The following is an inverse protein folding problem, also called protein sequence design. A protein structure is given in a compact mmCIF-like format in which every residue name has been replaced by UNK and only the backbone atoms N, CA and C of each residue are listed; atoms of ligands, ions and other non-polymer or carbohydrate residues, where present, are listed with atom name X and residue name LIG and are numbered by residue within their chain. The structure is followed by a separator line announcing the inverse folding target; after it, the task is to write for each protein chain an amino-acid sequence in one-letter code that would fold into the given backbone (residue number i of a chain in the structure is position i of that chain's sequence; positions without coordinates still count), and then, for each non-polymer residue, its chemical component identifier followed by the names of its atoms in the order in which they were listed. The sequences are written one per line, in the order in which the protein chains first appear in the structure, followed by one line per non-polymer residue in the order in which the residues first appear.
data_IF_532259825759
#
_entry.id   IF_532259825759
#
_cell.length_a   1.000
_cell.length_b   1.000
_cell.length_c   1.000
_cell.angle_alpha   90.00
_cell.angle_beta   90.00
_cell.angle_gamma   90.00
#
_symmetry.space_group_name_H-M   'P 1'
#
loop_
_entity.id
_entity.type
_entity.pdbx_description
1 polymer ?
#
# COMPACT_ATOMS: atom_id res chain seq x y z
N UNK A 1 31.89 19.14 -37.00
CA UNK A 1 30.57 18.97 -37.73
C UNK A 1 31.35 16.89 -37.35
N UNK A 2 29.84 16.75 -36.98
CA UNK A 2 30.04 15.12 -35.94
C UNK A 2 30.30 13.79 -37.51
N UNK A 3 30.99 12.83 -37.44
CA UNK A 3 31.04 12.28 -38.63
C UNK A 3 29.79 11.26 -38.92
N UNK A 4 29.41 11.31 -38.01
CA UNK A 4 27.60 11.07 -38.21
C UNK A 4 26.41 11.93 -38.93
N UNK A 5 26.64 12.98 -38.80
CA UNK A 5 26.20 13.85 -39.18
C UNK A 5 26.87 14.40 -40.64
N UNK A 6 27.74 13.87 -41.20
CA UNK A 6 28.49 14.26 -42.59
C UNK A 6 27.91 12.96 -43.09
N UNK A 7 27.89 11.95 -42.72
CA UNK A 7 27.24 10.31 -43.07
C UNK A 7 25.61 10.53 -43.75
N UNK A 8 25.40 11.53 -42.69
CA UNK A 8 23.59 11.36 -43.03
C UNK A 8 23.47 12.66 -43.82
N UNK A 9 24.22 13.57 -44.20
CA UNK A 9 24.02 14.74 -45.17
C UNK A 9 24.26 13.95 -46.73
N UNK A 10 25.97 13.42 -46.88
CA UNK A 10 26.15 12.37 -47.97
C UNK A 10 24.54 11.31 -48.24
N UNK A 11 24.03 11.28 -47.49
CA UNK A 11 22.97 10.32 -47.72
C UNK A 11 21.38 11.00 -48.45
N UNK A 12 21.45 12.24 -47.98
CA UNK A 12 20.42 13.08 -48.29
C UNK A 12 20.85 13.38 -49.68
N UNK A 13 21.93 13.94 -50.11
CA UNK A 13 22.03 14.39 -51.26
C UNK A 13 22.04 13.71 -52.45
N UNK A 14 22.69 12.27 -52.04
CA UNK A 14 22.92 11.18 -52.83
C UNK A 14 21.50 10.92 -53.30
N UNK A 15 20.19 10.59 -52.05
CA UNK A 15 18.94 10.34 -52.45
C UNK A 15 18.23 11.44 -53.87
N UNK A 16 18.87 12.60 -53.41
CA UNK A 16 17.88 14.49 -54.20
C UNK A 16 18.90 13.35 -55.56
N UNK A 17 20.24 13.78 -55.68
CA UNK A 17 21.08 13.29 -56.82
C UNK A 17 20.25 12.32 -57.63
N UNK A 18 20.13 10.97 -56.67
CA UNK A 18 19.21 10.33 -57.73
C UNK A 18 17.54 10.28 -58.21
N UNK A 19 17.49 11.00 -57.35
CA UNK A 19 15.47 11.36 -57.55
C UNK A 19 15.81 12.69 -59.22
N UNK A 20 16.78 13.60 -59.07
CA UNK A 20 17.17 14.22 -59.85
C UNK A 20 17.33 13.92 -62.15
N UNK A 21 18.32 12.28 -61.23
CA UNK A 21 18.91 11.99 -62.45
C UNK A 21 17.79 10.90 -63.37
N UNK A 22 16.82 10.43 -62.50
CA UNK A 22 15.47 9.85 -62.92
C UNK A 22 14.67 11.38 -63.61
N UNK A 23 14.04 12.15 -62.76
CA UNK A 23 13.20 13.11 -63.44
C UNK A 23 13.86 13.80 -64.71
N UNK A 24 15.40 13.85 -64.97
CA UNK A 24 15.91 14.22 -65.69
C UNK A 24 16.00 13.28 -67.07
N UNK A 25 15.80 11.99 -66.74
CA UNK A 25 15.77 11.06 -67.65
C UNK A 25 14.03 10.88 -68.12
N UNK A 26 13.48 10.92 -67.24
CA UNK A 26 11.98 11.23 -67.48
C UNK A 26 11.76 12.12 -68.39
N UNK A 27 12.10 13.52 -68.18
CA UNK A 27 11.73 14.33 -68.93
C UNK A 27 12.50 14.45 -70.40
N UNK A 28 13.69 13.78 -70.72
CA UNK A 28 14.31 13.70 -71.64
C UNK A 28 13.82 12.46 -72.27
N UNK A 29 13.22 11.45 -71.95
CA UNK A 29 12.93 10.38 -72.61
C UNK A 29 12.05 11.11 -73.72
N UNK A 30 12.02 10.52 -74.65
CA UNK A 30 10.66 10.46 -76.07
C UNK A 30 9.86 9.09 -75.41
N UNK A 31 8.74 10.17 -74.21
CA UNK A 31 7.83 8.61 -74.38
C UNK A 31 6.71 8.88 -75.48
N UNK A 32 7.07 8.52 -76.83
CA UNK A 32 6.15 7.93 -77.82
C UNK A 32 5.37 6.29 -76.93
N UNK A 33 4.54 7.18 -76.59
CA UNK A 33 3.29 5.70 -76.12
C UNK A 33 2.89 5.44 -77.21
N UNK A 34 3.48 4.36 -78.24
CA UNK A 34 2.80 3.26 -79.33
C UNK A 34 1.65 2.69 -78.77
N UNK A 35 0.28 3.30 -78.09
CA UNK A 35 -0.57 2.36 -77.66
C UNK A 35 -0.92 1.22 -78.63
N UNK A 36 -0.83 1.59 -79.90
CA UNK A 36 -0.97 0.31 -81.30
C UNK A 36 0.09 -1.29 -81.00
N UNK A 37 0.64 -0.83 -80.49
CA UNK A 37 1.74 -2.32 -80.05
C UNK A 37 1.51 -3.11 -78.56
N UNK A 38 0.55 -2.60 -77.95
CA UNK A 38 0.09 -3.22 -76.22
C UNK A 38 -0.40 -4.66 -76.65
N UNK A 39 -0.14 -5.09 -76.07
CA UNK A 39 -1.29 -6.50 -76.25
C UNK A 39 -2.48 -6.35 -75.22
N UNK A 40 -3.30 -7.17 -75.23
CA UNK A 40 -4.52 -7.28 -74.38
C UNK A 40 -4.03 -7.10 -73.39
N UNK A 41 -3.16 -8.13 -72.66
CA UNK A 41 -2.59 -8.63 -71.48
C UNK A 41 -1.67 -7.13 -70.98
N UNK A 42 -1.18 -6.68 -71.51
CA UNK A 42 -0.56 -5.73 -71.16
C UNK A 42 -1.03 -4.13 -70.80
N UNK A 43 -2.13 -4.36 -71.40
CA UNK A 43 -3.19 -2.98 -71.05
C UNK A 43 -3.95 -3.50 -69.57
N UNK A 44 -4.39 -5.31 -69.50
CA UNK A 44 -5.12 -5.28 -68.06
C UNK A 44 -3.68 -5.15 -67.19
N UNK A 45 -2.66 -5.39 -67.21
CA UNK A 45 -1.33 -5.45 -66.52
C UNK A 45 -0.94 -4.02 -65.92
N UNK A 46 -1.43 -3.03 -67.09
CA UNK A 46 -0.74 -1.72 -66.34
C UNK A 46 -1.81 -1.24 -65.73
N UNK A 47 -3.38 -1.64 -65.73
CA UNK A 47 -4.72 -1.29 -65.39
C UNK A 47 -4.78 -2.27 -63.58
N UNK A 48 -3.87 -3.16 -63.61
CA UNK A 48 -3.88 -4.11 -62.67
C UNK A 48 -2.89 -3.06 -62.03
N UNK A 49 -1.29 -2.64 -62.15
CA UNK A 49 -0.61 -2.16 -61.65
C UNK A 49 -1.05 -0.82 -60.49
N UNK A 50 -2.02 -0.02 -61.68
CA UNK A 50 -2.54 1.15 -61.01
C UNK A 50 -3.40 1.15 -60.13
N UNK A 51 -3.94 0.05 -59.93
CA UNK A 51 -5.24 -0.50 -58.76
C UNK A 51 -3.81 -0.94 -57.66
N UNK A 52 -3.27 -1.73 -58.07
CA UNK A 52 -2.17 -1.85 -56.68
C UNK A 52 -1.59 -0.78 -56.14
N UNK A 53 -1.15 0.39 -56.72
CA UNK A 53 -0.87 1.96 -55.99
C UNK A 53 -1.87 2.65 -55.41
N UNK A 54 -3.50 2.38 -55.97
CA UNK A 54 -4.43 3.09 -55.51
C UNK A 54 -4.65 2.21 -53.98
N UNK A 55 -4.45 1.14 -54.30
CA UNK A 55 -4.49 0.28 -53.03
C UNK A 55 -4.15 0.58 -51.87
N UNK A 56 -2.06 0.72 -52.24
CA UNK A 56 -1.17 1.03 -51.31
C UNK A 56 -1.29 2.36 -50.60
N UNK A 57 -1.64 3.21 -51.47
CA UNK A 57 -2.11 4.61 -51.09
C UNK A 57 -3.68 4.82 -50.13
N UNK A 58 -4.30 4.06 -50.19
CA UNK A 58 -5.79 4.10 -49.47
C UNK A 58 -5.64 2.99 -47.96
N UNK A 59 -4.81 1.99 -48.10
CA UNK A 59 -4.31 1.30 -47.09
C UNK A 59 -3.41 2.16 -46.51
N UNK A 60 -2.21 2.78 -46.92
CA UNK A 60 -1.50 3.97 -45.51
C UNK A 60 -2.17 5.19 -45.22
N UNK A 61 -3.30 5.51 -45.83
CA UNK A 61 -3.95 6.44 -45.30
C UNK A 61 -4.78 6.24 -43.94
N UNK A 62 -5.76 4.57 -44.49
CA UNK A 62 -6.41 3.93 -43.35
C UNK A 62 -5.54 4.08 -42.36
N UNK A 63 -4.45 3.18 -42.58
CA UNK A 63 -3.68 2.60 -41.55
C UNK A 63 -2.87 3.48 -40.61
N UNK A 64 -2.76 4.90 -40.97
CA UNK A 64 -1.85 6.10 -40.48
C UNK A 64 -3.12 6.45 -39.62
N UNK A 65 -4.81 7.10 -40.03
CA UNK A 65 -5.69 6.97 -38.95
C UNK A 65 -6.33 6.45 -38.24
N UNK A 66 -5.68 5.26 -38.65
CA UNK A 66 -6.41 4.14 -37.20
C UNK A 66 -5.14 4.20 -36.13
N UNK A 67 -3.68 4.33 -36.88
CA UNK A 67 -2.55 4.41 -35.79
C UNK A 67 -2.98 5.72 -34.99
N UNK A 68 -2.85 6.90 -35.27
CA UNK A 68 -3.32 8.10 -35.38
C UNK A 68 -4.43 8.08 -33.52
N UNK A 69 -5.95 7.62 -33.81
CA UNK A 69 -6.92 7.14 -33.15
C UNK A 69 -6.50 6.12 -32.27
N UNK A 70 -5.53 5.28 -32.07
CA UNK A 70 -4.79 4.21 -31.13
C UNK A 70 -4.24 4.53 -30.40
N UNK A 71 -2.98 5.71 -30.54
CA UNK A 71 -2.07 6.46 -29.89
C UNK A 71 -2.38 7.66 -29.08
N UNK A 72 -3.77 8.28 -29.40
CA UNK A 72 -4.55 8.83 -28.73
C UNK A 72 -5.20 8.50 -27.56
N UNK A 73 -5.93 7.25 -27.81
CA UNK A 73 -7.13 6.45 -26.86
C UNK A 73 -5.79 5.98 -26.16
N UNK A 74 -4.61 5.46 -26.08
CA UNK A 74 -3.89 4.86 -25.30
C UNK A 74 -3.11 5.77 -24.18
N UNK A 75 -2.78 6.97 -25.11
CA UNK A 75 -2.33 8.09 -24.28
C UNK A 75 -3.46 8.38 -23.58
N UNK A 76 -4.95 8.60 -23.45
CA UNK A 76 -6.02 8.67 -22.75
C UNK A 76 -6.33 7.88 -21.85
N UNK A 77 -6.10 6.39 -22.40
CA UNK A 77 -6.45 5.40 -21.19
C UNK A 77 -4.80 5.48 -20.24
N UNK A 78 -3.86 5.55 -20.40
CA UNK A 78 -2.85 5.85 -19.69
C UNK A 78 -2.74 6.77 -18.27
N UNK A 79 -3.15 8.29 -19.17
CA UNK A 79 -3.63 9.11 -18.09
C UNK A 79 -4.85 8.41 -17.54
N UNK A 80 -5.68 8.38 -17.72
CA UNK A 80 -6.73 7.84 -16.53
C UNK A 80 -6.44 7.00 -15.96
N UNK A 81 -5.96 6.15 -16.26
CA UNK A 81 -5.36 4.95 -15.61
C UNK A 81 -4.23 5.85 -14.18
N UNK A 82 -3.48 6.71 -14.77
CA UNK A 82 -2.19 7.10 -13.85
C UNK A 82 -3.55 7.94 -12.88
N UNK A 83 -4.55 8.72 -13.37
CA UNK A 83 -5.25 9.62 -12.45
C UNK A 83 -5.69 8.69 -11.34
N UNK A 84 -6.50 7.72 -11.77
CA UNK A 84 -7.05 6.83 -11.20
C UNK A 84 -6.32 6.04 -9.88
N UNK A 85 -4.73 5.60 -10.11
CA UNK A 85 -4.13 5.14 -9.26
C UNK A 85 -3.59 5.93 -8.34
N UNK A 86 -3.58 7.71 -8.92
CA UNK A 86 -2.84 8.36 -7.94
C UNK A 86 -4.45 8.36 -7.26
N UNK A 87 -5.66 8.78 -7.30
CA UNK A 87 -6.80 8.93 -6.23
C UNK A 87 -7.14 7.79 -5.67
N UNK A 88 -6.24 6.49 -5.80
CA UNK A 88 -6.19 5.18 -5.12
C UNK A 88 -5.06 5.66 -3.99
N UNK A 89 -4.66 5.99 -4.26
CA UNK A 89 -2.87 6.21 -3.25
C UNK A 89 -3.08 7.67 -2.74
N UNK A 90 -3.83 8.80 -2.78
CA UNK A 90 -3.80 9.49 -1.90
C UNK A 90 -5.17 9.09 -1.01
N UNK A 91 -6.48 8.31 -1.67
CA UNK A 91 -7.80 7.85 -0.43
C UNK A 91 -7.58 7.15 0.46
N UNK A 92 -6.62 5.42 0.07
CA UNK A 92 -6.23 4.69 0.11
C UNK A 92 -5.22 4.60 1.23
N UNK A 93 -4.14 5.49 0.84
CA UNK A 93 -2.82 5.88 2.11
C UNK A 93 -3.17 6.63 3.26
N UNK A 94 -4.19 7.99 2.89
CA UNK A 94 -4.89 8.73 3.85
C UNK A 94 -5.58 7.68 5.15
N UNK A 95 -6.30 6.77 4.28
CA UNK A 95 -7.40 6.01 5.14
C UNK A 95 -6.43 5.41 5.86
N UNK A 96 -5.57 4.55 5.24
CA UNK A 96 -4.66 3.68 6.31
C UNK A 96 -3.77 4.30 6.84
N UNK A 97 -3.41 5.23 6.96
CA UNK A 97 -2.42 5.83 7.73
C UNK A 97 -3.23 6.34 8.60
N UNK A 98 -4.74 6.83 8.34
CA UNK A 98 -5.92 6.98 9.80
C UNK A 98 -6.12 6.21 10.93
N UNK A 99 -6.20 5.27 9.99
CA UNK A 99 -6.33 3.60 10.57
C UNK A 99 -5.34 3.43 11.45
N UNK A 100 -4.24 3.39 10.70
CA UNK A 100 -3.17 2.99 11.55
C UNK A 100 -2.76 3.75 12.85
N UNK A 101 -3.14 5.12 12.51
CA UNK A 101 -3.20 5.96 14.05
C UNK A 101 -4.26 6.10 14.75
N UNK A 102 -5.17 5.49 14.82
CA UNK A 102 -6.67 5.42 15.50
C UNK A 102 -6.28 4.06 16.33
N UNK A 103 -5.49 2.86 15.45
CA UNK A 103 -5.23 1.74 15.79
C UNK A 103 -3.99 1.93 17.16
N UNK A 104 -2.80 2.81 17.00
CA UNK A 104 -2.21 3.21 18.19
C UNK A 104 -3.11 3.77 19.33
N UNK A 105 -4.28 4.52 19.11
CA UNK A 105 -4.95 5.31 19.98
C UNK A 105 -5.53 4.55 20.95
N UNK A 106 -6.12 3.36 19.96
CA UNK A 106 -7.04 2.35 20.76
C UNK A 106 -5.85 2.28 21.18
N UNK A 107 -5.03 1.18 21.04
CA UNK A 107 -3.95 0.35 21.99
C UNK A 107 -3.49 1.45 23.21
N UNK A 108 -3.18 2.32 23.04
CA UNK A 108 -3.30 3.94 24.25
C UNK A 108 -4.38 3.65 25.13
N UNK A 109 -5.86 3.58 24.70
CA UNK A 109 -6.94 3.54 24.99
C UNK A 109 -6.99 2.22 26.08
N UNK A 110 -6.33 1.27 25.45
CA UNK A 110 -6.27 -0.27 25.95
C UNK A 110 -5.77 0.09 26.94
N UNK A 111 -4.19 1.00 27.51
CA UNK A 111 -3.52 0.72 28.39
C UNK A 111 -3.41 1.36 29.15
N UNK A 112 -4.32 2.38 28.82
CA UNK A 112 -5.30 3.50 30.01
C UNK A 112 -6.09 2.56 31.02
N UNK A 113 -7.06 1.52 30.09
CA UNK A 113 -8.00 1.04 31.20
C UNK A 113 -7.13 -0.17 31.97
N UNK A 114 -6.10 -1.00 31.72
CA UNK A 114 -5.66 -1.25 32.25
C UNK A 114 -4.44 -0.93 33.54
N UNK A 115 -4.20 0.52 33.24
CA UNK A 115 -3.79 1.63 34.04
C UNK A 115 -4.84 2.60 35.19
N UNK A 116 -5.79 1.89 35.07
CA UNK A 116 -6.85 2.79 35.57
C UNK A 116 -8.31 2.34 36.40
N UNK A 117 -8.49 1.94 37.68
CA UNK A 117 -9.38 1.03 38.03
C UNK A 117 -10.65 1.56 37.92
N UNK A 118 -11.53 1.74 36.74
CA UNK A 118 -12.89 2.33 36.69
C UNK A 118 -13.90 1.28 35.39
N UNK A 119 -14.70 1.33 35.45
CA UNK A 119 -15.90 0.69 34.71
C UNK A 119 -16.33 1.88 33.96
N UNK A 120 -15.82 3.06 33.36
CA UNK A 120 -16.13 4.42 33.23
C UNK A 120 -15.29 4.22 31.49
N UNK A 121 -14.12 3.52 31.62
CA UNK A 121 -12.88 3.24 30.46
C UNK A 121 -13.45 2.16 29.41
N UNK A 122 -13.85 1.05 30.19
CA UNK A 122 -15.03 0.33 29.47
C UNK A 122 -16.18 0.77 27.68
N UNK A 123 -16.65 1.61 28.22
CA UNK A 123 -17.65 2.25 27.66
C UNK A 123 -16.96 3.04 26.33
N UNK A 124 -15.92 3.88 26.66
CA UNK A 124 -15.03 4.91 25.79
C UNK A 124 -14.37 3.89 25.08
N UNK A 125 -13.74 2.51 25.13
CA UNK A 125 -12.75 1.71 24.39
C UNK A 125 -14.20 0.66 23.32
N UNK A 126 -15.20 0.43 23.66
CA UNK A 126 -16.13 -0.24 22.85
C UNK A 126 -16.70 1.06 22.01
N UNK A 127 -16.98 2.26 22.44
CA UNK A 127 -17.11 3.62 21.69
C UNK A 127 -15.95 3.79 20.30
N UNK A 128 -14.85 3.63 20.63
CA UNK A 128 -13.68 4.13 19.98
C UNK A 128 -13.28 2.61 19.28
N UNK A 129 -13.44 1.68 19.58
CA UNK A 129 -13.78 0.45 18.73
C UNK A 129 -14.75 0.39 17.80
N UNK A 130 -15.79 0.32 18.09
CA UNK A 130 -17.45 0.40 17.14
C UNK A 130 -17.25 1.85 16.10
N UNK A 131 -16.90 2.84 16.60
CA UNK A 131 -15.75 4.15 15.50
C UNK A 131 -14.91 4.00 14.71
N UNK A 132 -13.72 2.79 14.70
CA UNK A 132 -12.75 2.34 14.02
C UNK A 132 -13.32 0.97 13.06
N UNK A 133 -13.92 0.17 13.35
CA UNK A 133 -14.75 -0.86 13.32
C UNK A 133 -15.81 -0.42 11.59
N UNK A 134 -16.50 1.22 12.20
CA UNK A 134 -17.82 1.64 11.21
C UNK A 134 -16.25 2.20 10.09
N UNK A 135 -15.46 2.87 10.30
CA UNK A 135 -14.80 3.81 10.07
C UNK A 135 -13.85 3.01 8.42
N UNK A 136 -13.35 1.60 9.12
CA UNK A 136 -12.69 0.51 8.57
C UNK A 136 -13.90 -0.01 7.17
N UNK A 137 -15.01 -0.03 7.50
CA UNK A 137 -16.14 -0.39 7.24
C UNK A 137 -16.97 0.83 6.20
N UNK A 138 -16.43 1.74 6.40
CA UNK A 138 -17.08 3.07 4.92
C UNK A 138 -15.58 3.33 4.11
N UNK A 139 -14.49 2.85 4.84
CA UNK A 139 -13.26 2.48 3.70
C UNK A 139 -13.35 1.54 3.11
N UNK A 140 -13.98 0.07 3.33
CA UNK A 140 -14.29 -0.60 2.33
C UNK A 140 -15.14 -0.45 1.41
N UNK A 141 -16.41 0.16 1.83
CA UNK A 141 -17.08 0.68 0.41
C UNK A 141 -16.66 1.75 -0.59
N UNK A 142 -16.22 2.75 0.08
CA UNK A 142 -15.30 3.69 -0.50
C UNK A 142 -14.59 2.66 -2.02
N UNK A 143 -13.94 1.49 -1.04
CA UNK A 143 -12.90 0.98 -2.45
C UNK A 143 -13.98 0.07 -3.17
N UNK A 144 -14.99 -0.13 -2.58
CA UNK A 144 -15.83 -1.34 -3.75
C UNK A 144 -16.26 0.08 -4.92
N UNK A 145 -16.71 1.14 -4.59
CA UNK A 145 -17.23 1.94 -5.15
C UNK A 145 -16.31 2.83 -6.12
N UNK A 146 -14.98 2.98 -6.00
CA UNK A 146 -13.83 3.07 -6.75
C UNK A 146 -13.08 2.30 -7.58
N UNK A 147 -13.69 0.95 -7.34
CA UNK A 147 -13.46 -0.43 -8.44
C UNK A 147 -14.63 -0.64 -9.14
N UNK A 148 -15.76 0.06 -8.89
CA UNK A 148 -17.07 -0.41 -9.60
C UNK A 148 -17.02 0.87 -10.82
N UNK A 149 -16.50 2.14 -10.39
CA UNK A 149 -16.36 3.39 -11.54
C UNK A 149 -14.77 2.68 -12.00
N UNK A 150 -13.91 2.18 -11.89
CA UNK A 150 -12.95 1.14 -12.65
C UNK A 150 -13.70 0.45 -13.67
N UNK A 151 -14.21 -0.11 -12.98
CA UNK A 151 -14.72 -1.12 -13.81
C UNK A 151 -15.95 -0.81 -15.10
N UNK A 152 -16.48 0.00 -14.68
CA UNK A 152 -17.31 1.01 -15.65
C UNK A 152 -16.46 2.10 -16.74
N UNK A 153 -15.44 2.06 -16.38
CA UNK A 153 -14.29 3.13 -17.67
C UNK A 153 -13.51 1.81 -18.16
N UNK A 154 -12.89 0.44 -17.44
CA UNK A 154 -12.23 -0.13 -18.54
C UNK A 154 -13.37 -0.81 -19.53
N UNK A 155 -12.92 -0.87 -20.69
CA UNK A 155 -13.71 -1.68 -21.81
C UNK A 155 -13.48 -3.33 -21.57
N UNK A 156 -13.48 -3.34 -20.19
CA UNK A 156 -13.58 -5.06 -19.85
C UNK A 156 -15.03 -5.69 -20.58
N UNK A 157 -14.76 -7.06 -20.56
CA UNK A 157 -16.46 -7.70 -21.07
C UNK A 157 -16.57 -8.08 -19.49
N UNK A 158 -18.62 -8.28 -20.01
CA UNK A 158 -19.09 -8.01 -18.38
C UNK A 158 -18.67 -9.45 -17.87
N UNK A 159 -17.96 -10.23 -18.46
CA UNK A 159 -17.65 -11.88 -17.96
C UNK A 159 -16.43 -12.02 -17.16
N UNK A 160 -15.55 -10.63 -17.39
CA UNK A 160 -14.01 -10.82 -17.18
C UNK A 160 -14.91 -9.47 -15.65
N UNK A 161 -15.20 -8.82 -15.47
CA UNK A 161 -15.91 -7.94 -14.59
C UNK A 161 -16.38 -8.68 -13.76
N UNK A 162 -17.11 -9.40 -13.93
CA UNK A 162 -17.66 -10.67 -12.80
C UNK A 162 -16.31 -10.90 -11.98
N UNK A 163 -15.59 -12.32 -12.91
CA UNK A 163 -14.62 -12.40 -12.23
C UNK A 163 -13.68 -12.38 -11.12
N UNK A 164 -13.70 -10.51 -11.89
CA UNK A 164 -12.40 -9.86 -10.92
C UNK A 164 -13.37 -8.89 -9.74
N UNK A 165 -14.53 -8.83 -10.00
CA UNK A 165 -15.27 -8.87 -8.57
C UNK A 165 -15.65 -10.41 -7.80
N UNK A 166 -15.48 -10.93 -7.97
CA UNK A 166 -15.77 -11.60 -7.24
C UNK A 166 -14.26 -12.13 -6.32
N UNK A 167 -12.91 -12.31 -7.35
CA UNK A 167 -11.50 -12.14 -6.54
C UNK A 167 -11.41 -11.22 -5.84
N UNK A 168 -11.86 -9.84 -5.77
CA UNK A 168 -11.91 -8.65 -5.00
C UNK A 168 -12.54 -9.34 -3.59
N UNK A 169 -13.68 -9.98 -3.72
CA UNK A 169 -14.45 -9.98 -2.34
C UNK A 169 -13.81 -11.04 -1.59
N UNK A 170 -13.40 -12.05 -2.51
CA UNK A 170 -12.33 -13.39 -1.79
C UNK A 170 -11.40 -12.79 -1.06
N UNK A 171 -10.62 -11.72 -1.79
CA UNK A 171 -9.53 -10.62 -1.09
C UNK A 171 -9.96 -9.94 -0.38
N UNK A 172 -10.66 -9.88 0.35
CA UNK A 172 -11.55 -8.53 1.19
C UNK A 172 -11.74 -9.83 2.32
N UNK A 173 -12.45 -10.80 1.90
CA UNK A 173 -12.64 -11.95 2.90
C UNK A 173 -11.54 -11.95 3.56
N UNK A 174 -10.42 -12.90 2.83
CA UNK A 174 -9.15 -12.78 3.49
C UNK A 174 -8.66 -11.58 4.37
N UNK A 175 -9.01 -10.88 4.02
CA UNK A 175 -7.83 -9.34 4.93
C UNK A 175 -8.72 -9.20 6.16
N UNK A 176 -10.21 -9.52 6.54
CA UNK A 176 -10.51 -9.54 7.43
C UNK A 176 -10.41 -10.63 8.34
N UNK A 177 -9.84 -11.88 7.51
CA UNK A 177 -9.56 -12.99 8.69
C UNK A 177 -8.40 -12.69 8.99
N UNK A 178 -7.73 -12.28 8.05
CA UNK A 178 -5.96 -11.77 8.89
C UNK A 178 -6.06 -10.56 9.84
N UNK A 179 -6.91 -10.20 9.83
CA UNK A 179 -7.10 -8.71 10.68
C UNK A 179 -7.71 -9.31 12.33
N UNK A 180 -8.50 -10.07 11.84
CA UNK A 180 -9.21 -10.77 13.19
C UNK A 180 -7.85 -11.96 13.96
N UNK A 181 -7.23 -12.55 13.03
CA UNK A 181 -6.80 -13.39 13.79
C UNK A 181 -5.05 -13.12 14.09
N UNK A 182 -4.72 -11.61 13.48
CA UNK A 182 -3.72 -10.70 14.67
C UNK A 182 -4.39 -10.03 15.48
N UNK A 183 -5.65 -9.34 15.39
CA UNK A 183 -6.18 -9.09 16.76
C UNK A 183 -6.32 -10.46 18.14
N UNK A 184 -6.48 -11.42 17.49
CA UNK A 184 -6.72 -12.78 18.43
C UNK A 184 -5.15 -13.09 19.16
N UNK A 185 -4.45 -13.05 17.80
CA UNK A 185 -2.90 -13.39 18.37
C UNK A 185 -2.03 -12.58 19.27
N UNK A 186 -2.32 -11.07 19.24
CA UNK A 186 -2.00 -9.89 19.92
C UNK A 186 -2.89 -9.81 21.23
N UNK A 187 -3.97 -10.45 21.30
CA UNK A 187 -4.15 -10.44 22.48
C UNK A 187 -4.48 -11.15 23.59
N UNK A 188 -3.96 -12.91 22.49
CA UNK A 188 -3.43 -13.95 23.49
C UNK A 188 -1.99 -13.64 23.88
N UNK A 189 -1.03 -13.21 23.21
CA UNK A 189 0.53 -13.05 23.50
C UNK A 189 0.28 -12.05 24.59
N UNK A 190 -0.14 -10.47 24.55
CA UNK A 190 -0.52 -10.05 25.38
C UNK A 190 -0.99 -10.84 26.89
N UNK A 191 -1.59 -11.21 26.97
CA UNK A 191 -2.80 -12.17 28.04
C UNK A 191 -1.36 -13.15 29.20
N UNK A 192 -0.55 -13.67 27.86
CA UNK A 192 0.46 -14.23 28.85
C UNK A 192 1.52 -13.81 29.05
N UNK A 193 1.72 -12.55 28.05
CA UNK A 193 3.06 -11.79 29.07
C UNK A 193 2.42 -11.02 29.70
N UNK A 194 1.56 -10.75 30.15
CA UNK A 194 0.68 -10.15 31.70
C UNK A 194 0.64 -11.19 32.31
N UNK A 195 0.20 -12.11 32.25
CA UNK A 195 0.25 -13.11 33.31
C UNK A 195 1.48 -13.40 33.91
N UNK A 196 2.48 -13.35 32.80
CA UNK A 196 4.42 -13.85 33.37
C UNK A 196 5.17 -12.80 34.13
N UNK A 197 4.27 -11.67 33.73
CA UNK A 197 4.72 -10.43 34.48
C UNK A 197 4.45 -10.22 35.89
N UNK A 198 3.13 -10.02 35.96
CA UNK A 198 2.43 -10.44 37.10
C UNK A 198 2.84 -11.66 38.15
N UNK A 199 3.05 -12.81 37.86
CA UNK A 199 3.13 -13.69 38.41
C UNK A 199 4.82 -13.26 38.93
N UNK A 200 5.79 -13.19 37.98
CA UNK A 200 7.15 -12.32 38.44
C UNK A 200 7.30 -11.83 39.39
N UNK A 201 6.86 -10.58 39.05
CA UNK A 201 6.99 -9.19 40.01
C UNK A 201 6.12 -9.40 41.27
N UNK A 202 4.55 -10.33 41.67
CA UNK A 202 4.54 -10.59 43.12
C UNK A 202 5.71 -11.94 43.62
N UNK A 203 6.23 -12.77 42.75
CA UNK A 203 7.16 -13.41 43.65
C UNK A 203 8.34 -12.40 44.18
N UNK A 204 8.78 -11.47 43.38
CA UNK A 204 10.12 -10.70 43.85
C UNK A 204 9.79 -9.70 44.47
N UNK A 205 8.17 -8.89 45.06
CA UNK A 205 7.32 -8.11 45.66
C UNK A 205 7.65 -9.18 47.36
N UNK A 206 6.99 -10.51 47.34
CA UNK A 206 6.73 -11.15 48.28
C UNK A 206 8.76 -11.63 48.65
N UNK A 207 9.78 -11.79 48.32
CA UNK A 207 10.75 -12.00 48.45
C UNK A 207 11.15 -10.69 49.27
N UNK A 208 10.90 -9.61 48.34
CA UNK A 208 11.43 -7.94 49.33
C UNK A 208 10.99 -8.17 50.45
N UNK A 209 9.93 -8.07 50.71
CA UNK A 209 8.57 -7.63 51.55
C UNK A 209 9.49 -8.30 53.04
N UNK A 210 9.94 -9.94 52.60
CA UNK A 210 10.63 -10.89 54.07
C UNK A 210 11.81 -9.99 54.68
N UNK A 211 12.63 -8.78 53.87
CA UNK A 211 14.09 -8.34 54.17
C UNK A 211 13.47 -7.37 55.08
N UNK A 212 14.21 -7.33 56.60
CA UNK A 212 14.32 -6.42 57.72
C UNK A 212 14.47 -5.00 58.08
N UNK A 213 14.26 -4.22 56.36
CA UNK A 213 14.49 -2.88 56.21
C UNK A 213 13.56 -2.38 55.37
N UNK A 214 12.33 -2.96 55.07
CA UNK A 214 11.33 -2.35 53.93
C UNK A 214 10.31 -1.51 54.94
N UNK A 215 9.95 -1.13 56.44
CA UNK A 215 9.19 -0.30 56.93
C UNK A 215 9.41 1.14 56.56
N UNK A 216 10.85 1.08 56.05
CA UNK A 216 11.39 2.48 56.29
C UNK A 216 11.32 3.07 54.57
N UNK A 217 11.04 1.83 53.73
CA UNK A 217 10.84 2.76 52.04
C UNK A 217 9.58 2.93 51.86
N UNK A 218 9.30 3.92 50.91
CA UNK A 218 8.02 3.70 50.62
C UNK A 218 7.85 2.71 49.36
N UNK A 219 6.17 3.13 49.12
CA UNK A 219 6.16 2.14 47.93
C UNK A 219 7.04 1.48 46.61
N UNK A 220 6.87 3.30 46.30
CA UNK A 220 7.58 3.49 45.21
C UNK A 220 8.90 3.17 44.85
N UNK A 221 9.71 3.14 46.10
CA UNK A 221 11.40 3.27 45.95
C UNK A 221 11.13 1.56 46.81
N UNK A 222 10.62 0.89 46.99
CA UNK A 222 10.65 -0.41 47.06
C UNK A 222 10.40 -0.95 45.59
N UNK A 223 9.55 -0.60 44.72
CA UNK A 223 9.30 -1.01 43.24
C UNK A 223 10.31 -1.02 42.35
N UNK A 224 10.76 0.24 42.77
CA UNK A 224 12.22 0.92 41.64
C UNK A 224 13.49 -0.05 42.52
N UNK A 225 13.64 -0.46 43.79
CA UNK A 225 14.51 -1.49 44.01
C UNK A 225 14.18 -2.85 43.50
N UNK A 226 12.89 -3.43 43.43
CA UNK A 226 12.51 -4.43 43.07
C UNK A 226 12.92 -4.75 41.45
N UNK A 227 13.23 -3.56 40.84
CA UNK A 227 13.47 -3.43 39.24
C UNK A 227 15.15 -3.44 39.15
N UNK A 228 15.53 -2.76 40.00
CA UNK A 228 16.90 -2.73 40.18
C UNK A 228 17.51 -4.08 40.05
N UNK A 229 16.95 -4.89 41.05
CA UNK A 229 17.31 -6.37 41.61
C UNK A 229 17.31 -7.01 40.93
N UNK A 230 16.55 -6.86 39.70
CA UNK A 230 15.66 -8.18 38.81
C UNK A 230 16.36 -8.48 37.85
N UNK A 231 17.69 -9.53 37.95
CA UNK A 231 18.46 -9.90 37.11
C UNK A 231 17.99 -10.36 35.84
N UNK A 232 16.96 -10.30 35.43
CA UNK A 232 16.08 -10.51 34.22
C UNK A 232 16.27 -9.67 33.01
N UNK A 233 16.66 -9.22 31.95
CA UNK A 233 16.22 -8.64 31.14
C UNK A 233 15.54 -8.67 30.06
N UNK A 234 14.77 -9.99 30.18
CA UNK A 234 13.82 -10.22 29.46
C UNK A 234 12.34 -9.74 30.03
N UNK A 235 12.54 -9.63 31.79
CA UNK A 235 10.98 -9.18 32.53
C UNK A 235 11.13 -8.11 32.24
N UNK A 236 12.32 -7.26 32.66
CA UNK A 236 12.41 -5.28 32.31
C UNK A 236 11.89 -4.87 30.68
N UNK A 237 12.21 -6.09 30.04
CA UNK A 237 11.27 -5.71 28.58
C UNK A 237 10.24 -6.24 28.10
N UNK A 238 9.74 -6.69 28.87
CA UNK A 238 8.08 -7.01 28.74
C UNK A 238 7.49 -6.68 29.75
N UNK A 239 8.08 -5.85 30.63
CA UNK A 239 7.12 -4.81 31.64
C UNK A 239 7.19 -3.30 30.78
N UNK A 240 8.40 -3.19 29.83
CA UNK A 240 8.08 -1.97 28.80
C UNK A 240 7.43 -2.03 27.79
N UNK A 241 7.54 -3.35 27.26
CA UNK A 241 6.30 -3.47 26.13
C UNK A 241 4.87 -3.72 26.65
N UNK A 242 4.59 -4.56 27.58
CA UNK A 242 3.29 -3.87 28.60
C UNK A 242 3.10 -2.76 29.33
N UNK A 243 3.79 -1.62 28.72
CA UNK A 243 3.67 -0.10 29.13
C UNK A 243 3.78 0.63 30.73
N UNK A 244 3.94 -0.76 31.55
CA UNK A 244 4.35 -0.36 32.78
C UNK A 244 6.09 0.41 32.88
N UNK A 245 6.74 0.68 32.42
CA UNK A 245 7.99 1.26 32.34
C UNK A 245 8.32 1.75 31.12
N UNK A 246 8.43 3.19 31.22
CA UNK A 246 8.73 4.16 29.77
C UNK A 246 10.06 3.56 29.26
N UNK A 247 11.13 3.10 29.81
CA UNK A 247 12.08 2.22 29.31
C UNK A 247 12.42 0.89 29.93
N UNK A 248 13.30 0.07 29.18
CA UNK A 248 13.68 -1.02 29.51
C UNK A 248 14.80 -1.21 30.65
N UNK A 249 14.93 -0.05 31.36
CA UNK A 249 16.23 -0.06 32.01
C UNK A 249 15.75 1.31 32.70
N UNK A 250 14.47 1.66 33.77
CA UNK A 250 14.66 2.33 34.62
C UNK A 250 15.45 2.83 35.65
N UNK A 251 15.60 4.21 35.44
CA UNK A 251 16.55 4.35 36.73
C UNK A 251 16.05 5.68 37.56
N UNK A 252 14.93 5.80 37.65
CA UNK A 252 14.50 6.67 38.84
C UNK A 252 12.72 6.10 38.62
N UNK A 253 11.97 6.84 40.06
CA UNK A 253 10.80 6.62 40.00
C UNK A 253 9.85 7.14 38.40
N UNK A 254 10.48 7.84 38.15
CA UNK A 254 10.06 9.17 37.04
C UNK A 254 9.72 7.91 35.46
N UNK A 255 10.63 6.59 35.25
CA UNK A 255 10.49 6.08 34.44
C UNK A 255 9.41 4.71 34.51
N UNK A 256 8.82 4.90 35.70
CA UNK A 256 7.62 4.47 35.85
C UNK A 256 6.15 4.71 35.74
N UNK A 257 5.62 4.41 34.53
CA UNK A 257 4.36 4.60 33.59
C UNK A 257 3.06 4.69 35.47
N UNK A 258 2.24 5.44 35.48
CA UNK A 258 0.79 5.19 35.91
C UNK A 258 0.28 3.59 35.57
N UNK A 259 1.05 2.75 35.04
CA UNK A 259 0.38 1.18 34.53
C UNK A 259 0.85 0.96 35.44
N UNK A 260 2.38 0.55 35.44
CA UNK A 260 3.41 0.11 36.37
C UNK A 260 3.03 0.82 38.23
N UNK A 261 3.11 1.66 38.26
CA UNK A 261 2.60 1.89 39.63
C UNK A 261 1.63 1.34 40.04
N UNK A 262 0.50 1.56 39.44
CA UNK A 262 -1.30 0.65 39.69
C UNK A 262 -1.14 -0.99 39.62
N UNK A 263 -0.20 -1.72 38.80
CA UNK A 263 0.01 -3.30 38.92
C UNK A 263 0.83 -3.17 40.17
N UNK A 264 2.17 -2.35 40.37
CA UNK A 264 2.33 -2.72 41.62
C UNK A 264 1.69 -2.40 42.88
N UNK A 265 1.07 -1.17 43.03
CA UNK A 265 0.32 -1.66 44.52
C UNK A 265 -0.75 -2.12 44.44
N UNK A 266 -1.65 -3.17 43.39
CA UNK A 266 -2.77 -4.09 43.02
C UNK A 266 -1.89 -5.54 44.00
N UNK A 267 -0.26 -5.26 43.39
CA UNK A 267 0.17 -6.68 44.16
C UNK A 267 0.51 -6.60 44.79
N UNK A 268 0.90 -5.04 45.97
CA UNK A 268 1.59 -5.22 47.25
C UNK A 268 -0.04 -5.40 48.55
N UNK A 269 -1.07 -4.95 48.05
CA UNK A 269 -2.41 -5.07 48.73
C UNK A 269 -2.52 -6.43 48.41
N UNK A 270 -2.38 -7.21 47.39
CA UNK A 270 -2.63 -8.51 47.44
C UNK A 270 -1.90 -9.34 48.58
N UNK A 271 -0.58 -8.36 48.99
CA UNK A 271 0.79 -9.06 49.71
C UNK A 271 0.81 -8.79 51.01
N UNK A 272 0.33 -7.53 51.67
CA UNK A 272 -0.25 -6.90 52.57
C UNK A 272 -1.38 -6.88 52.91
N UNK A 273 -2.58 -8.16 53.22
CA UNK A 273 -3.36 -8.15 53.58
C UNK A 273 -3.51 -7.17 54.76
N UNK A 274 -4.86 -6.23 54.68
CA UNK A 274 -4.98 -5.26 55.86
C UNK A 274 -4.69 -5.97 57.48
N UNK A 275 -3.68 -5.07 58.28
CA UNK A 275 -3.75 -5.18 59.46
C UNK A 275 -5.27 -4.20 59.78
#
# INVERSE_FOLDING_TARGET
MKLNEIIRIIREVAVVCVVCVVGYRVINSDFNINLGTLSATDIVALLLALFAVGLSVAFYFKSSDSSNKFYDNMHKFTQDTSVVLGTIQSGFGEQLKNIEQKSQDLKESVDRYYTSNGADVSEEIAREKAATEKQVSDSEQELGKIIETLFEKSKLDDSEKQILKSKLEEKELELKTFQSELNFISNEEWADLNTGVNHHLTSLVKRKLKEDDIDKLRPMEIFLSILFSAKSKEFLKDMHKLGYLENSSPKSVKDITASGEKLFMSILNRVLPDN
#
